data_IF_039551152449
#
_entry.id   IF_039551152449
#
_cell.length_a   1.000
_cell.length_b   1.000
_cell.length_c   1.000
_cell.angle_alpha   90.00
_cell.angle_beta   90.00
_cell.angle_gamma   90.00
#
_symmetry.space_group_name_H-M   'P 1'
#
loop_
_entity.id
_entity.type
_entity.pdbx_description
1 polymer ?
#
# COMPACT_ATOMS: atom_id res chain seq x y z
N UNK A 1 10.80 6.74 8.55
CA UNK A 1 9.41 6.56 9.03
C UNK A 1 9.60 4.72 9.73
N UNK A 2 9.47 3.98 8.72
CA UNK A 2 9.28 2.32 8.74
C UNK A 2 10.15 1.45 9.33
N UNK A 3 12.04 2.00 9.67
CA UNK A 3 12.51 1.01 9.99
C UNK A 3 12.44 0.97 11.52
N UNK A 4 11.56 1.80 12.82
CA UNK A 4 11.24 1.12 13.70
C UNK A 4 9.87 0.70 14.10
N UNK A 5 9.08 -0.34 13.21
CA UNK A 5 8.03 -0.93 13.42
C UNK A 5 8.22 -1.82 14.33
N UNK A 6 6.99 -2.52 15.07
CA UNK A 6 7.30 -3.26 15.85
C UNK A 6 6.31 -3.89 15.51
N UNK A 7 5.07 -4.08 15.04
CA UNK A 7 4.33 -4.86 14.43
C UNK A 7 4.15 -4.70 12.99
N UNK A 8 3.20 -3.66 12.59
CA UNK A 8 3.02 -3.14 11.53
C UNK A 8 2.54 -1.78 11.82
N UNK A 9 2.99 -0.74 10.83
CA UNK A 9 3.09 0.63 10.65
C UNK A 9 1.86 1.00 9.57
N UNK A 10 1.67 1.85 9.68
CA UNK A 10 0.60 2.62 8.24
C UNK A 10 1.03 4.12 8.06
N UNK A 11 0.68 4.83 7.23
CA UNK A 11 0.40 6.38 6.88
C UNK A 11 0.16 6.49 5.16
N UNK A 12 -0.20 7.65 5.46
CA UNK A 12 -1.43 8.28 4.10
C UNK A 12 -0.46 7.57 3.11
N UNK A 13 -1.37 7.51 1.53
CA UNK A 13 -0.72 6.72 0.26
C UNK A 13 -1.00 8.27 -0.57
N UNK A 14 -0.43 8.92 -1.29
CA UNK A 14 -0.92 9.95 -2.56
C UNK A 14 -1.27 8.75 -3.88
N UNK A 15 -2.18 9.49 -4.55
CA UNK A 15 -2.81 9.18 -5.80
C UNK A 15 -3.41 7.85 -5.83
N UNK A 16 -4.19 7.84 -4.67
CA UNK A 16 -4.75 6.01 -4.87
C UNK A 16 -6.27 6.28 -4.54
N UNK A 17 -7.20 5.46 -4.89
CA UNK A 17 -8.42 5.12 -4.12
C UNK A 17 -8.89 6.14 -5.21
N UNK A 18 -8.73 6.73 -6.67
CA UNK A 18 -9.22 8.07 -7.31
C UNK A 18 -9.34 9.22 -6.61
N UNK A 19 -8.11 9.67 -5.35
CA UNK A 19 -8.49 10.89 -4.32
C UNK A 19 -6.89 11.41 -4.45
N UNK A 20 -6.99 12.30 -4.24
CA UNK A 20 -5.50 13.25 -3.93
C UNK A 20 -4.73 12.36 -2.89
N UNK A 21 -5.05 11.78 -1.79
CA UNK A 21 -4.82 10.83 -1.05
C UNK A 21 -5.46 9.91 -0.34
N UNK A 22 -5.21 8.63 0.42
CA UNK A 22 -6.10 7.60 1.20
C UNK A 22 -5.47 8.15 2.18
N UNK A 23 -5.94 8.17 3.68
CA UNK A 23 -5.40 7.96 4.97
C UNK A 23 -5.96 6.97 6.38
N UNK A 24 -4.85 6.81 7.43
CA UNK A 24 -5.67 5.88 8.35
C UNK A 24 -6.44 7.59 8.50
N UNK A 25 -7.65 6.83 9.88
CA UNK A 25 -8.00 7.72 10.94
C UNK A 25 -7.37 7.24 11.85
N UNK A 26 -6.97 8.21 12.82
CA UNK A 26 -6.00 8.35 14.26
C UNK A 26 -6.81 8.58 14.87
N UNK A 27 -6.87 8.12 16.21
CA UNK A 27 -7.78 8.88 17.52
C UNK A 27 -6.49 9.30 18.27
N UNK A 28 -7.34 10.65 19.48
CA UNK A 28 -6.10 11.23 20.30
C UNK A 28 -5.34 10.15 21.61
N UNK A 29 -5.76 8.94 21.25
CA UNK A 29 -4.65 8.15 22.21
C UNK A 29 -3.73 7.63 20.88
N UNK A 30 -3.90 7.84 19.52
CA UNK A 30 -2.64 7.37 18.61
C UNK A 30 -2.98 6.62 17.98
N UNK A 31 -4.23 5.67 18.19
CA UNK A 31 -4.67 4.31 18.00
C UNK A 31 -5.52 4.47 16.50
N UNK A 32 -5.34 3.33 15.53
CA UNK A 32 -6.15 3.60 14.13
C UNK A 32 -6.98 3.14 14.81
N UNK A 33 -8.31 4.03 13.78
CA UNK A 33 -10.03 3.61 14.57
C UNK A 33 -10.79 3.48 13.02
N UNK A 34 -9.94 3.38 11.95
CA UNK A 34 -10.74 3.57 10.62
C UNK A 34 -9.65 4.11 9.46
N UNK A 35 -10.05 4.53 7.94
CA UNK A 35 -9.49 4.74 7.05
C UNK A 35 -10.53 6.25 6.49
N UNK A 36 -9.87 6.95 5.65
CA UNK A 36 -10.04 8.06 4.99
C UNK A 36 -10.06 8.01 3.48
N UNK A 37 -11.17 6.73 3.32
CA UNK A 37 -11.01 6.34 1.45
C UNK A 37 -12.71 6.99 1.58
N UNK A 38 -12.47 6.92 0.04
CA UNK A 38 -14.23 6.57 -0.87
C UNK A 38 -14.54 5.19 -1.39
N UNK A 39 -13.55 4.16 -1.57
CA UNK A 39 -13.59 3.15 -1.95
C UNK A 39 -13.61 2.42 -0.91
N UNK A 40 -15.13 1.68 -0.19
CA UNK A 40 -15.03 0.67 0.36
C UNK A 40 -13.90 0.82 2.10
N UNK A 41 -14.22 1.76 2.14
CA UNK A 41 -14.16 2.61 3.73
C UNK A 41 -14.03 1.81 5.03
N UNK A 42 -14.94 0.56 4.97
CA UNK A 42 -15.15 -0.50 5.82
C UNK A 42 -14.59 -1.79 5.68
N UNK A 43 -13.65 -1.82 4.88
CA UNK A 43 -12.66 -2.71 4.68
C UNK A 43 -11.93 -3.02 5.37
N UNK A 44 -11.63 -4.54 6.03
CA UNK A 44 -10.94 -4.27 7.43
C UNK A 44 -9.42 -3.80 6.94
N UNK A 45 -8.74 -3.70 6.32
CA UNK A 45 -7.62 -2.50 6.26
C UNK A 45 -7.77 -1.50 4.68
N UNK A 46 -8.53 -0.66 5.21
CA UNK A 46 -8.53 0.47 3.78
C UNK A 46 -7.63 1.15 3.60
N UNK A 47 -6.25 0.45 2.83
CA UNK A 47 -5.05 0.73 2.72
C UNK A 47 -4.57 0.60 0.95
N UNK A 48 -3.78 1.25 0.36
CA UNK A 48 -2.94 0.78 -0.83
C UNK A 48 -1.34 0.09 0.38
N UNK A 49 -1.10 -0.84 -0.75
CA UNK A 49 0.26 -1.30 -0.41
C UNK A 49 1.27 -0.85 -0.17
N UNK A 50 1.70 0.66 -0.59
CA UNK A 50 2.80 1.53 -0.82
C UNK A 50 2.90 2.45 1.23
N UNK A 51 1.19 1.68 1.59
CA UNK A 51 0.63 2.46 2.83
C UNK A 51 1.25 1.85 3.86
N UNK A 52 2.18 0.44 3.96
CA UNK A 52 2.59 -0.11 5.25
C UNK A 52 3.64 -0.60 5.02
N UNK A 53 4.23 -1.02 6.77
CA UNK A 53 5.74 -2.21 6.66
C UNK A 53 4.87 -2.72 7.36
N UNK A 54 5.23 -4.01 7.42
CA UNK A 54 5.06 -5.14 8.76
C UNK A 54 6.66 -5.75 9.44
N UNK A 55 6.61 -5.71 10.03
CA UNK A 55 7.93 -6.30 11.17
C UNK A 55 8.11 -7.56 10.83
N UNK A 56 9.58 -7.83 10.16
CA UNK A 56 10.09 -9.39 10.24
C UNK A 56 9.60 -10.44 10.56
N UNK A 57 10.04 -10.02 11.95
CA UNK A 57 9.82 -11.60 13.18
C UNK A 57 8.06 -11.80 13.05
N UNK A 58 7.12 -10.67 13.01
CA UNK A 58 5.88 -10.90 12.48
C UNK A 58 5.66 -12.20 11.21
N UNK A 59 6.28 -11.28 10.19
CA UNK A 59 6.16 -12.73 8.69
C UNK A 59 6.73 -14.01 9.50
N UNK A 60 7.85 -14.23 10.01
CA UNK A 60 8.31 -15.49 10.20
C UNK A 60 7.66 -16.03 11.20
N UNK A 61 6.48 -15.52 12.10
CA UNK A 61 5.68 -15.86 13.22
C UNK A 61 4.46 -16.22 12.40
N UNK A 62 3.89 -15.68 11.67
CA UNK A 62 2.84 -15.95 10.82
C UNK A 62 3.23 -16.82 9.66
N UNK A 63 3.77 -17.92 9.49
CA UNK A 63 4.04 -18.49 8.03
C UNK A 63 3.70 -19.31 6.97
N UNK A 64 2.09 -18.94 7.56
CA UNK A 64 0.76 -19.38 6.60
C UNK A 64 0.58 -17.90 5.67
N UNK A 65 1.21 -16.76 6.38
CA UNK A 65 -0.23 -15.52 5.77
C UNK A 65 0.54 -14.98 4.46
N UNK A 66 -0.02 -15.06 3.32
CA UNK A 66 0.47 -15.19 2.31
C UNK A 66 -1.27 -14.00 1.65
N UNK A 67 -0.46 -13.32 0.38
CA UNK A 67 -1.53 -12.48 -0.44
C UNK A 67 -2.28 -13.74 -1.25
N UNK A 68 -3.73 -13.55 -0.87
CA UNK A 68 -4.77 -14.75 -1.16
C UNK A 68 -4.33 -14.34 -2.76
N UNK A 69 -4.26 -15.34 -3.87
CA UNK A 69 -4.14 -15.40 -5.41
C UNK A 69 -5.53 -15.32 -6.34
N UNK A 70 -6.29 -15.84 -5.42
CA UNK A 70 -7.75 -15.99 -5.94
C UNK A 70 -8.93 -15.77 -5.00
N UNK A 71 -10.09 -15.14 -5.36
CA UNK A 71 -11.68 -15.28 -4.88
C UNK A 71 -11.40 -13.85 -3.71
N UNK A 72 -10.62 -12.95 -4.42
CA UNK A 72 -10.20 -11.32 -3.54
C UNK A 72 -10.97 -10.35 -4.55
N UNK A 73 -11.26 -9.66 -3.53
CA UNK A 73 -12.68 -8.67 -4.42
C UNK A 73 -11.64 -7.45 -4.85
N UNK A 74 -11.49 -7.07 -6.00
CA UNK A 74 -10.81 -5.93 -6.35
C UNK A 74 -10.41 -4.73 -5.00
N UNK A 75 -9.17 -4.52 -4.37
CA UNK A 75 -8.93 -3.69 -3.54
C UNK A 75 -9.11 -4.67 -2.07
N UNK A 76 -9.18 -5.75 -2.26
CA UNK A 76 -8.71 -6.42 -0.86
C UNK A 76 -7.46 -7.20 -0.70
N UNK A 77 -6.51 -7.00 -1.47
CA UNK A 77 -5.48 -8.26 -1.46
C UNK A 77 -4.89 -7.70 -0.12
N UNK A 78 -4.58 -6.22 0.45
CA UNK A 78 -3.52 -5.68 1.26
C UNK A 78 -4.42 -6.48 2.49
N UNK A 79 -5.93 -6.05 2.52
CA UNK A 79 -6.14 -6.83 3.50
C UNK A 79 -6.52 -8.17 3.80
N UNK A 80 -6.36 -9.33 2.67
CA UNK A 80 -6.22 -10.61 3.06
C UNK A 80 -5.03 -10.78 3.54
N UNK A 81 -3.87 -10.22 3.39
CA UNK A 81 -2.73 -10.45 4.41
C UNK A 81 -2.31 -9.82 5.66
N UNK A 82 -2.85 -8.42 5.50
CA UNK A 82 -2.85 -7.38 6.74
C UNK A 82 -4.05 -8.34 8.16
N UNK A 83 -4.97 -9.27 7.77
CA UNK A 83 -5.78 -9.54 8.45
C UNK A 83 -5.46 -10.80 9.29
N UNK A 84 -4.50 -11.72 8.71
CA UNK A 84 -3.86 -12.98 9.62
C UNK A 84 -2.96 -12.43 10.00
N UNK A 85 -1.67 -11.01 10.29
CA UNK A 85 -0.90 -10.19 10.57
C UNK A 85 -1.18 -9.64 12.23
N UNK A 86 -2.20 -8.95 12.05
CA UNK A 86 -2.64 -8.01 13.17
C UNK A 86 -4.10 -7.54 13.31
N UNK A 87 -4.63 -6.95 14.52
CA UNK A 87 -5.48 -6.04 14.38
C UNK A 87 -5.46 -4.59 14.17
N UNK A 88 -6.70 -4.05 14.08
CA UNK A 88 -6.74 -2.75 13.85
C UNK A 88 -6.26 -1.71 14.78
N UNK A 89 -6.01 -2.22 15.80
CA UNK A 89 -5.37 -1.37 17.07
C UNK A 89 -3.77 -2.09 17.53
N UNK A 90 -3.43 -3.11 16.54
CA UNK A 90 -1.85 -2.99 16.97
C UNK A 90 -1.58 -2.18 15.82
N UNK A 91 -1.87 -1.46 15.11
CA UNK A 91 -1.12 -0.71 14.16
C UNK A 91 -0.53 0.65 14.26
N UNK A 92 0.72 0.82 14.05
CA UNK A 92 1.36 2.04 14.23
C UNK A 92 1.39 2.64 13.47
N UNK A 93 0.27 4.34 13.46
CA UNK A 93 0.66 5.54 13.14
C UNK A 93 1.64 6.16 12.84
N UNK A 94 2.43 6.39 11.23
CA UNK A 94 3.47 7.12 11.29
C UNK A 94 3.19 8.57 10.57
N UNK A 95 4.03 9.50 10.02
CA UNK A 95 4.14 10.45 8.77
C UNK A 95 3.05 11.38 9.50
N UNK A 96 3.84 11.43 10.77
CA UNK A 96 3.10 12.68 11.95
C UNK A 96 1.45 12.28 12.38
N UNK A 97 0.96 11.09 13.09
CA UNK A 97 -0.06 10.53 13.03
C UNK A 97 -1.17 10.47 12.17
N UNK A 98 0.03 10.20 10.76
CA UNK A 98 -0.83 10.08 9.33
C UNK A 98 -1.78 11.42 8.99
N UNK A 99 -0.86 12.79 9.00
CA UNK A 99 -0.80 13.80 8.45
C UNK A 99 -0.26 14.38 7.61
N UNK A 100 0.71 13.37 7.37
CA UNK A 100 1.55 13.96 5.87
C UNK A 100 1.86 12.86 5.16
N UNK A 101 1.69 13.34 3.48
CA UNK A 101 2.25 12.11 2.64
C UNK A 101 3.53 12.11 2.50
N UNK A 102 4.47 11.07 2.65
CA UNK A 102 5.74 10.99 2.53
C UNK A 102 5.75 9.48 1.18
N UNK A 103 4.78 9.03 0.65
CA UNK A 103 5.36 8.04 -0.60
C UNK A 103 4.10 8.31 -1.52
N UNK A 104 4.02 8.57 -2.73
CA UNK A 104 2.80 8.87 -3.71
C UNK A 104 2.91 7.28 -4.70
N UNK A 105 1.50 7.26 -4.99
CA UNK A 105 1.35 6.44 -6.25
C UNK A 105 1.79 6.69 -7.71
N UNK A 106 2.33 7.15 -8.36
CA UNK A 106 2.60 7.31 -9.34
C UNK A 106 2.46 6.33 -10.66
N UNK A 107 1.83 6.99 -11.83
CA UNK A 107 1.54 5.69 -13.06
C UNK A 107 2.56 6.31 -13.98
N UNK A 108 3.75 5.92 -14.64
CA UNK A 108 4.44 6.21 -15.81
C UNK A 108 3.54 6.36 -16.96
N UNK A 109 2.97 7.22 -17.89
CA UNK A 109 2.59 6.88 -19.53
C UNK A 109 3.15 5.96 -20.23
N UNK A 110 2.60 5.53 -20.93
CA UNK A 110 3.17 4.36 -21.68
C UNK A 110 3.68 5.21 -23.36
N UNK A 111 5.32 5.24 -23.22
CA UNK A 111 5.62 5.38 -24.30
C UNK A 111 5.24 5.89 -25.34
N UNK A 112 5.29 6.51 -26.50
CA UNK A 112 5.04 6.36 -28.23
C UNK A 112 6.58 6.04 -28.50
N UNK A 113 6.55 4.86 -28.99
CA UNK A 113 7.18 4.08 -29.10
C UNK A 113 6.71 3.87 -31.07
N UNK A 114 6.06 4.90 -31.70
CA UNK A 114 5.55 4.44 -33.21
C UNK A 114 6.84 4.60 -34.49
N UNK A 115 8.25 5.30 -34.20
CA UNK A 115 9.62 5.33 -34.81
C UNK A 115 9.67 3.95 -35.02
N UNK A 116 9.64 3.13 -34.05
CA UNK A 116 10.49 1.79 -33.94
C UNK A 116 9.91 1.03 -34.96
N UNK A 117 8.89 1.24 -35.50
CA UNK A 117 8.42 0.55 -36.93
C UNK A 117 7.97 -0.91 -36.77
N UNK A 118 7.88 -1.58 -37.40
CA UNK A 118 7.67 -3.26 -37.72
C UNK A 118 8.66 -4.17 -37.26
N UNK A 119 9.79 -3.33 -37.68
CA UNK A 119 11.17 -4.08 -38.02
C UNK A 119 12.09 -4.10 -37.11
N UNK A 120 11.90 -2.84 -36.52
CA UNK A 120 12.81 -2.06 -35.42
C UNK A 120 13.46 -1.02 -35.92
N UNK A 121 14.01 0.34 -35.08
CA UNK A 121 15.00 1.33 -35.15
C UNK A 121 15.68 1.09 -34.79
N UNK A 122 15.72 1.33 -33.11
CA UNK A 122 16.70 1.37 -32.54
C UNK A 122 17.99 -0.08 -32.33
N UNK A 123 18.82 0.18 -31.68
CA UNK A 123 19.76 -1.18 -31.42
C UNK A 123 18.92 -2.00 -30.25
N UNK A 124 18.87 -2.97 -30.68
CA UNK A 124 17.79 -3.69 -29.43
C UNK A 124 18.93 -4.15 -28.58
N UNK A 125 20.26 -4.29 -28.17
CA UNK A 125 20.96 -4.77 -27.50
C UNK A 125 21.80 -3.09 -26.30
N UNK A 126 20.72 -2.07 -26.76
CA UNK A 126 20.98 -1.20 -25.54
C UNK A 126 19.71 -1.24 -24.85
N UNK A 127 20.33 -1.29 -23.54
CA UNK A 127 19.63 -0.79 -22.38
C UNK A 127 18.70 0.20 -22.33
N UNK A 128 17.55 0.28 -21.71
CA UNK A 128 16.62 1.70 -21.73
C UNK A 128 15.98 1.41 -20.18
#
# INVERSE_FOLDING_TARGET
QMRSTRKVSVWPVAFVGGLRYESPKVNAAGKVYGWKTVFDPHRPFAIDMAGFAVNLRLILQRSQAYFKLRGVKGGYQESSLLRELVTLNDLEPKAANCTKILVWHTRTEKPVLVNEGKKGFTDPNVEI
#
